data_IF_886145222555
#
_entry.id   IF_886145222555
#
_cell.length_a   1.000
_cell.length_b   1.000
_cell.length_c   1.000
_cell.angle_alpha   90.00
_cell.angle_beta   90.00
_cell.angle_gamma   90.00
#
_symmetry.space_group_name_H-M   'P 1'
#
loop_
_entity.id
_entity.type
_entity.pdbx_description
1 polymer ?
#
# COMPACT_ATOMS: atom_id res chain seq x y z
N UNK A 1 5.92 -11.21 29.60
CA UNK A 1 6.69 -10.20 30.02
C UNK A 1 5.56 -8.74 30.61
N UNK A 2 5.32 -8.25 31.66
CA UNK A 2 5.11 -7.11 32.07
C UNK A 2 5.85 -6.16 31.75
N UNK A 3 4.99 -5.19 31.17
CA UNK A 3 6.23 -4.09 30.76
C UNK A 3 5.40 -2.79 31.46
N UNK A 4 5.63 -2.07 32.07
CA UNK A 4 5.27 -0.87 32.60
C UNK A 4 5.39 0.37 32.02
N UNK A 5 4.59 1.06 30.72
CA UNK A 5 5.12 2.28 30.79
C UNK A 5 4.56 3.71 31.10
N UNK A 6 6.16 3.81 31.74
CA UNK A 6 5.92 4.87 32.55
C UNK A 6 5.24 6.74 32.16
N UNK A 7 5.65 6.32 30.85
CA UNK A 7 5.74 7.66 30.20
C UNK A 7 4.51 7.40 28.93
N UNK A 8 3.91 6.47 28.94
CA UNK A 8 2.75 6.04 27.94
C UNK A 8 2.10 7.12 27.04
N UNK A 9 2.60 7.58 25.91
CA UNK A 9 1.67 8.78 25.31
C UNK A 9 1.27 8.22 24.06
N UNK A 10 -0.17 8.80 23.02
CA UNK A 10 -1.04 8.61 22.51
C UNK A 10 -0.37 8.63 21.00
N UNK A 11 -0.60 7.65 20.59
CA UNK A 11 0.40 7.43 19.30
C UNK A 11 -0.19 8.89 18.44
N UNK A 12 1.45 9.08 18.01
CA UNK A 12 1.08 10.54 17.15
C UNK A 12 -0.13 9.99 15.58
N UNK A 13 -0.61 11.03 15.65
CA UNK A 13 -2.09 11.25 14.43
C UNK A 13 -1.18 10.83 13.61
N UNK A 14 -0.51 10.93 12.44
CA UNK A 14 0.24 10.69 11.69
C UNK A 14 0.64 9.20 11.49
N UNK A 15 1.12 8.57 12.46
CA UNK A 15 1.59 7.23 12.61
C UNK A 15 -0.39 6.60 12.83
N UNK A 16 -1.26 7.02 13.71
CA UNK A 16 -2.15 6.65 13.62
C UNK A 16 -3.21 6.54 12.41
N UNK A 17 -2.85 7.78 11.57
CA UNK A 17 -3.71 7.76 10.27
C UNK A 17 -2.74 6.57 9.23
N UNK A 18 -1.02 6.74 9.15
CA UNK A 18 -0.50 5.57 8.38
C UNK A 18 -1.48 3.70 8.74
N UNK A 19 -1.84 3.75 10.08
CA UNK A 19 -1.43 2.43 10.62
C UNK A 19 -3.15 2.14 9.86
N UNK A 20 -4.41 3.43 10.43
CA UNK A 20 -5.36 3.16 9.51
C UNK A 20 -5.61 2.46 7.89
N UNK A 21 -4.61 3.40 7.58
CA UNK A 21 -4.29 3.20 6.01
C UNK A 21 -3.89 1.57 5.66
N UNK A 22 -3.07 1.08 6.70
CA UNK A 22 -2.41 -0.21 6.14
C UNK A 22 -3.22 -1.51 6.91
N UNK A 23 -4.47 -1.09 7.72
CA UNK A 23 -4.88 -2.12 8.32
C UNK A 23 -6.46 -2.17 7.56
N UNK A 24 -6.54 -1.31 6.79
CA UNK A 24 -7.84 -2.02 5.73
C UNK A 24 -6.89 -3.04 5.06
N UNK A 25 -8.29 -4.00 4.83
CA UNK A 25 -7.97 -5.51 3.73
C UNK A 25 -7.71 -5.26 2.78
N UNK A 26 -6.96 -6.22 2.33
CA UNK A 26 -5.98 -6.29 0.76
C UNK A 26 -5.36 -5.00 0.66
N UNK A 27 -4.80 -4.05 1.70
CA UNK A 27 -3.92 -2.72 1.56
C UNK A 27 -2.77 -3.15 1.20
N UNK A 28 -2.21 -4.59 2.47
CA UNK A 28 -0.77 -4.84 2.40
C UNK A 28 -0.19 -5.50 1.27
N UNK A 29 -1.01 -6.66 0.79
CA UNK A 29 -1.05 -7.12 -0.21
C UNK A 29 -1.02 -6.48 -1.41
N UNK A 30 -1.71 -5.43 -1.38
CA UNK A 30 -1.46 -4.30 -2.66
C UNK A 30 -0.37 -3.88 -2.74
N UNK A 31 0.39 -3.41 -1.38
CA UNK A 31 1.94 -2.73 -1.55
C UNK A 31 2.85 -4.02 -2.04
N UNK A 32 2.90 -5.00 -1.20
CA UNK A 32 3.46 -6.19 -2.06
C UNK A 32 2.92 -6.66 -3.42
N UNK A 33 2.02 -6.59 -4.00
CA UNK A 33 1.57 -6.58 -5.36
C UNK A 33 2.50 -5.48 -5.98
N UNK A 34 2.62 -4.50 -5.75
CA UNK A 34 3.29 -3.15 -6.15
C UNK A 34 5.10 -3.53 -6.38
N UNK A 35 5.41 -4.13 -4.58
CA UNK A 35 6.84 -4.19 -4.40
C UNK A 35 7.80 -5.38 -5.48
N UNK A 36 6.18 -6.26 -6.16
CA UNK A 36 6.79 -7.21 -6.65
C UNK A 36 6.89 -6.82 -8.38
N UNK A 37 6.60 -5.78 -8.77
CA UNK A 37 6.91 -5.22 -10.05
C UNK A 37 5.02 -5.18 -10.41
N UNK A 38 4.05 -5.43 -9.96
CA UNK A 38 2.51 -4.68 -10.98
C UNK A 38 2.91 -3.38 -10.54
N UNK A 39 2.61 -2.66 -11.78
CA UNK A 39 2.63 -1.08 -12.18
C UNK A 39 1.22 -0.97 -12.81
N UNK A 40 0.59 -1.53 -13.40
CA UNK A 40 -0.96 -1.65 -14.02
C UNK A 40 -1.75 -1.96 -13.37
N UNK A 41 -3.03 -1.57 -13.38
CA UNK A 41 -4.51 -2.53 -12.74
C UNK A 41 -4.69 -3.37 -12.89
N UNK A 42 -4.48 -4.36 -14.30
CA UNK A 42 -4.63 -5.93 -14.82
C UNK A 42 -3.68 -6.20 -13.97
N UNK A 43 -2.48 -5.98 -13.61
CA UNK A 43 -1.15 -6.93 -13.30
C UNK A 43 -1.40 -6.88 -11.56
N UNK A 44 -1.74 -5.79 -11.02
CA UNK A 44 -2.64 -6.11 -9.60
C UNK A 44 -3.68 -6.97 -9.46
N UNK A 45 -4.80 -6.91 -10.03
CA UNK A 45 -5.76 -8.31 -10.52
C UNK A 45 -5.24 -9.44 -11.02
N UNK A 46 -4.47 -9.72 -11.48
CA UNK A 46 -3.92 -10.81 -11.88
C UNK A 46 -3.27 -11.37 -10.75
N UNK A 47 -2.40 -10.22 -9.76
CA UNK A 47 -1.72 -10.65 -8.30
C UNK A 47 -2.46 -10.80 -7.54
N UNK A 48 -3.59 -10.44 -7.50
CA UNK A 48 -4.79 -10.10 -6.26
C UNK A 48 -5.97 -11.00 -6.97
N UNK A 49 -6.45 -12.15 -7.54
CA UNK A 49 -7.23 -11.98 -8.34
C UNK A 49 -8.64 -12.87 -6.89
N UNK A 50 -8.75 -12.62 -5.83
CA UNK A 50 -9.59 -12.73 -4.81
C UNK A 50 -10.30 -11.15 -4.93
N UNK A 51 -9.80 -10.04 -5.19
CA UNK A 51 -10.29 -8.72 -4.89
C UNK A 51 -10.91 -7.81 -5.78
N UNK A 52 -12.12 -7.46 -5.46
CA UNK A 52 -13.03 -7.20 -6.88
C UNK A 52 -12.14 -6.09 -7.13
N UNK A 53 -12.53 -5.74 -8.42
CA UNK A 53 -11.99 -4.16 -9.24
C UNK A 53 -11.95 -3.18 -8.06
N UNK A 54 -13.51 -2.98 -7.70
CA UNK A 54 -14.11 -1.77 -6.70
C UNK A 54 -13.06 -1.75 -6.16
N UNK A 55 -12.90 -2.85 -4.90
CA UNK A 55 -11.81 -2.69 -3.83
C UNK A 55 -10.82 -2.57 -4.10
N UNK A 56 -9.82 -2.84 -5.15
CA UNK A 56 -8.49 -2.97 -5.78
C UNK A 56 -8.94 -1.46 -5.99
N UNK A 57 -9.28 -0.52 -6.75
CA UNK A 57 -9.30 0.74 -7.34
C UNK A 57 -9.50 1.70 -6.29
N UNK A 58 -10.20 1.39 -4.79
CA UNK A 58 -9.99 2.07 -3.62
C UNK A 58 -9.14 1.93 -3.20
N UNK A 59 -8.20 0.53 -2.91
CA UNK A 59 -7.22 0.49 -1.86
C UNK A 59 -5.99 1.21 -2.59
N UNK A 60 -6.14 1.25 -3.56
CA UNK A 60 -5.19 1.94 -4.99
C UNK A 60 -4.71 3.88 -4.57
N UNK A 61 -6.47 4.03 -4.67
CA UNK A 61 -6.64 5.30 -4.47
C UNK A 61 -6.33 6.26 -2.93
N UNK A 62 -6.36 4.92 -2.07
CA UNK A 62 -5.88 5.16 -0.98
C UNK A 62 -4.48 5.49 -0.27
N UNK A 63 -3.95 4.32 -1.13
CA UNK A 63 -2.66 4.49 -0.93
C UNK A 63 -1.77 5.81 -1.31
N UNK A 64 -2.49 6.53 -3.16
CA UNK A 64 -1.95 7.56 -3.26
C UNK A 64 -2.43 8.72 -2.55
N UNK A 65 -3.47 8.62 -1.84
CA UNK A 65 -3.78 9.40 -1.11
C UNK A 65 -3.04 9.69 0.39
N UNK A 66 -2.19 8.29 0.68
CA UNK A 66 -1.27 8.51 2.10
C UNK A 66 0.17 8.40 1.44
N UNK A 67 0.32 8.91 0.09
CA UNK A 67 1.38 9.08 -0.21
C UNK A 67 2.41 7.59 0.05
N UNK A 68 2.00 6.88 -0.59
CA UNK A 68 2.41 5.52 -0.29
C UNK A 68 2.82 4.95 -1.79
N UNK A 69 1.62 5.27 -3.05
CA UNK A 69 2.03 5.03 -4.27
C UNK A 69 1.67 6.36 -5.00
N UNK A 70 2.68 6.53 -6.05
CA UNK A 70 2.19 7.70 -7.33
C UNK A 70 1.43 7.14 -8.11
N UNK A 71 0.27 7.71 -8.75
CA UNK A 71 -0.20 7.52 -10.03
C UNK A 71 0.10 8.15 -11.47
N UNK A 72 1.09 7.53 -12.24
CA UNK A 72 1.47 8.84 -13.60
C UNK A 72 0.91 8.26 -14.70
N UNK A 73 0.41 8.98 -15.31
CA UNK A 73 -0.36 8.92 -16.66
C UNK A 73 0.50 8.61 -17.92
N UNK A 74 1.04 7.75 -18.71
CA UNK A 74 2.17 7.02 -19.20
C UNK A 74 1.85 7.27 -20.85
N UNK A 75 2.27 8.66 -21.98
CA UNK A 75 2.22 8.61 -22.98
C UNK A 75 1.94 7.13 -23.90
N UNK A 76 0.96 6.75 -24.80
CA UNK A 76 0.79 5.79 -25.69
C UNK A 76 -0.30 5.75 -26.39
N UNK A 77 -1.24 4.77 -27.16
CA UNK A 77 -1.96 5.17 -28.19
C UNK A 77 -2.49 3.74 -27.29
N UNK A 78 -3.86 3.28 -26.60
CA UNK A 78 -4.30 4.66 -25.78
C UNK A 78 -3.30 5.11 -24.53
N UNK A 79 -3.21 5.81 -24.28
CA UNK A 79 -2.45 6.33 -22.66
C UNK A 79 -2.70 5.39 -22.15
N UNK A 80 -2.16 5.26 -21.15
CA UNK A 80 -2.18 4.13 -19.50
C UNK A 80 -1.76 4.70 -18.53
N UNK A 81 -2.39 4.46 -17.20
CA UNK A 81 -2.02 5.01 -16.08
C UNK A 81 -1.01 3.33 -15.19
N UNK A 82 -0.23 3.75 -14.99
CA UNK A 82 0.90 3.03 -13.83
C UNK A 82 0.96 3.26 -12.50
N UNK A 83 1.41 2.59 -11.56
CA UNK A 83 1.11 2.50 -10.26
C UNK A 83 2.69 2.50 -9.94
N UNK A 84 3.25 3.63 -8.49
CA UNK A 84 4.72 3.31 -8.57
C UNK A 84 4.82 3.29 -7.15
N UNK A 85 5.89 2.98 -6.40
CA UNK A 85 6.12 3.37 -4.84
C UNK A 85 6.46 4.64 -4.84
N UNK A 86 6.45 5.37 -3.40
CA UNK A 86 7.03 6.23 -3.18
C UNK A 86 8.33 6.11 -2.87
N UNK A 87 9.17 6.93 -1.88
CA UNK A 87 10.40 6.60 -1.10
C UNK A 87 9.64 6.03 0.16
N UNK A 88 9.02 6.70 0.64
CA UNK A 88 8.00 6.36 2.14
C UNK A 88 7.58 5.26 1.70
N UNK A 89 6.83 5.11 0.44
CA UNK A 89 6.32 3.44 -0.20
C UNK A 89 7.26 2.27 -0.17
N UNK A 90 8.40 3.38 -0.55
CA UNK A 90 9.59 1.40 -0.64
C UNK A 90 9.85 0.79 0.72
N UNK A 91 9.99 2.00 1.92
CA UNK A 91 10.21 1.56 3.10
C UNK A 91 9.19 1.07 3.87
N UNK A 92 7.71 1.33 3.66
CA UNK A 92 6.79 0.48 3.54
C UNK A 92 6.70 -0.49 3.35
N UNK A 93 7.13 -1.07 2.21
CA UNK A 93 6.49 -2.16 1.30
C UNK A 93 7.84 -3.11 1.82
N UNK A 94 9.28 -3.00 2.16
CA UNK A 94 10.31 -3.96 2.84
C UNK A 94 9.55 -4.14 4.24
N UNK A 95 9.24 -3.66 5.29
CA UNK A 95 8.66 -3.70 6.21
C UNK A 95 7.38 -5.22 6.15
N UNK A 96 6.55 -4.59 5.35
CA UNK A 96 5.74 -5.52 4.92
C UNK A 96 6.35 -7.03 4.19
N UNK A 97 7.20 -7.07 3.59
CA UNK A 97 7.64 -7.99 2.84
C UNK A 97 8.06 -8.82 3.87
N UNK A 98 8.66 -8.28 5.06
CA UNK A 98 9.00 -8.88 5.58
C UNK A 98 8.55 -9.49 6.85
N UNK A 99 7.30 -9.07 7.00
CA UNK A 99 6.11 -9.66 7.36
C UNK A 99 5.52 -10.54 7.17
N UNK A 100 4.94 -10.58 5.72
CA UNK A 100 4.69 -11.51 4.36
C UNK A 100 5.34 -13.22 4.91
N UNK A 101 6.65 -12.38 4.29
CA UNK A 101 7.67 -13.87 4.10
C UNK A 101 8.06 -14.54 4.96
N UNK A 102 7.83 -14.18 6.56
CA UNK A 102 8.40 -14.51 7.56
C UNK A 102 7.54 -15.94 7.96
#
# INVERSE_FOLDING_TARGET
MSHRCNSCQPVPAGMRETAVVLERRWTMATIYACSSGATRFNEFRQSLPEVSPTTLSQRLEQLEEAGIVERHTVAGRPPHTEYALTDRGRQIALAVAALLDS
#
